data_IF_854449143225
#
_entry.id   IF_854449143225
#
_cell.length_a   1.000
_cell.length_b   1.000
_cell.length_c   1.000
_cell.angle_alpha   90.00
_cell.angle_beta   90.00
_cell.angle_gamma   90.00
#
_symmetry.space_group_name_H-M   'P 1'
#
loop_
_entity.id
_entity.type
_entity.pdbx_description
1 polymer ?
#
# COMPACT_ATOMS: atom_id res chain seq x y z
N UNK A 1 9.60 14.13 23.02
CA UNK A 1 9.28 14.70 21.27
C UNK A 1 8.38 13.43 21.03
N UNK A 2 7.18 13.76 21.15
CA UNK A 2 6.14 12.24 20.41
C UNK A 2 5.96 12.15 18.82
N UNK A 3 6.40 11.02 18.20
CA UNK A 3 6.73 11.06 17.11
C UNK A 3 5.08 10.59 16.82
N UNK A 4 3.86 11.76 16.51
CA UNK A 4 2.65 11.56 15.53
C UNK A 4 2.82 10.31 14.70
N UNK A 5 2.24 8.64 15.70
CA UNK A 5 1.55 7.46 15.14
C UNK A 5 1.19 8.28 13.89
N UNK A 6 0.93 8.71 12.57
CA UNK A 6 0.51 8.67 11.85
C UNK A 6 -0.49 7.08 11.51
N UNK A 7 -1.77 7.13 12.02
CA UNK A 7 -2.10 5.81 11.92
C UNK A 7 -2.32 5.25 10.06
N UNK A 8 -2.09 3.83 9.88
CA UNK A 8 -2.26 3.87 8.87
C UNK A 8 -3.70 3.58 8.10
N UNK A 9 -3.44 3.75 7.23
CA UNK A 9 -4.83 3.89 5.95
C UNK A 9 -5.11 2.68 5.27
N UNK A 10 -6.04 1.97 5.63
CA UNK A 10 -6.73 0.60 4.95
C UNK A 10 -7.04 0.77 3.41
N UNK A 11 -6.38 0.35 2.43
CA UNK A 11 -6.91 0.51 1.39
C UNK A 11 -7.46 -0.91 0.71
N UNK A 12 -7.97 -1.37 -0.42
CA UNK A 12 -8.33 -2.84 -0.96
C UNK A 12 -7.81 -2.35 -2.14
N UNK A 13 -6.97 -3.37 -2.82
CA UNK A 13 -6.90 -3.14 -4.79
C UNK A 13 -7.72 -3.64 -5.36
N UNK A 14 -8.40 -3.04 -6.00
CA UNK A 14 -9.21 -3.58 -6.96
C UNK A 14 -8.90 -3.67 -8.36
N UNK A 15 -7.59 -4.05 -8.49
CA UNK A 15 -6.94 -3.85 -10.01
C UNK A 15 -6.03 -4.50 -9.72
N UNK A 16 -5.32 -5.78 -10.66
CA UNK A 16 -3.97 -6.05 -10.55
C UNK A 16 -2.85 -5.09 -11.19
N UNK A 17 -2.12 -4.68 -10.27
CA UNK A 17 -0.48 -4.28 -10.47
C UNK A 17 0.92 -4.78 -10.21
N UNK A 18 1.13 -5.30 -11.59
CA UNK A 18 2.76 -5.84 -12.11
C UNK A 18 3.73 -4.70 -11.12
N UNK A 19 4.58 -5.07 -10.46
CA UNK A 19 5.53 -3.85 -10.17
C UNK A 19 6.67 -3.79 -11.70
N UNK A 20 7.35 -2.87 -11.92
CA UNK A 20 7.99 -2.70 -12.77
C UNK A 20 9.97 -2.38 -12.30
N UNK A 21 9.51 -2.01 -11.04
CA UNK A 21 10.74 -0.69 -10.52
C UNK A 21 10.94 -2.01 -8.84
N UNK A 22 12.09 -1.95 -8.69
CA UNK A 22 12.27 -2.51 -7.41
C UNK A 22 11.83 -1.98 -6.06
N UNK A 23 11.43 -0.44 -6.26
CA UNK A 23 10.49 -0.37 -4.99
C UNK A 23 9.09 -0.03 -4.85
N UNK A 24 8.62 -0.71 -6.27
CA UNK A 24 7.07 -1.02 -6.33
C UNK A 24 6.88 -2.49 -5.99
N UNK A 25 5.48 -2.83 -5.16
CA UNK A 25 5.06 -3.86 -5.33
C UNK A 25 4.53 -4.61 -5.77
N UNK A 26 4.00 -5.92 -6.11
CA UNK A 26 2.84 -6.24 -6.93
C UNK A 26 1.59 -6.61 -5.93
N UNK A 27 0.55 -6.27 -6.61
CA UNK A 27 -0.67 -6.24 -6.11
C UNK A 27 -1.79 -6.82 -6.56
N UNK A 28 -2.81 -8.39 -6.01
CA UNK A 28 -3.64 -8.71 -6.32
C UNK A 28 -4.91 -8.13 -6.37
N UNK A 29 -5.80 -8.06 -6.58
CA UNK A 29 -7.17 -7.66 -7.01
C UNK A 29 -7.90 -8.27 -5.90
N UNK A 30 -8.41 -7.55 -4.65
CA UNK A 30 -8.89 -7.85 -3.21
C UNK A 30 -7.64 -8.19 -2.01
N UNK A 31 -6.47 -7.62 -2.53
CA UNK A 31 -5.79 -7.68 -1.08
C UNK A 31 -5.86 -6.22 -0.90
N UNK A 32 -5.33 -6.61 0.01
CA UNK A 32 -5.16 -5.20 1.74
C UNK A 32 -3.94 -4.03 1.34
N UNK A 33 -4.33 -2.96 1.90
CA UNK A 33 -2.55 -2.63 1.67
C UNK A 33 -2.90 -1.23 2.83
N UNK A 34 -1.96 -1.30 3.52
CA UNK A 34 -2.15 -0.42 4.79
C UNK A 34 -0.69 0.92 4.33
N UNK A 35 -1.49 1.63 3.85
CA UNK A 35 -0.36 2.57 3.43
C UNK A 35 -0.13 3.62 4.58
N UNK A 36 1.24 3.76 4.46
CA UNK A 36 1.88 4.79 5.82
C UNK A 36 2.11 6.36 4.96
N UNK A 37 2.36 6.54 3.83
CA UNK A 37 2.61 7.92 3.21
C UNK A 37 1.86 7.99 1.88
N UNK A 38 1.72 8.76 1.34
CA UNK A 38 0.77 9.22 -0.02
C UNK A 38 1.99 10.33 -0.45
N UNK A 39 2.57 9.78 -1.86
CA UNK A 39 3.22 10.94 -2.57
C UNK A 39 2.65 12.39 -3.46
N UNK A 40 3.24 13.03 -3.56
CA UNK A 40 2.32 13.97 -4.11
C UNK A 40 2.44 13.86 -5.96
N UNK A 41 3.11 13.02 -6.43
CA UNK A 41 3.35 11.75 -7.34
C UNK A 41 2.43 11.12 -7.97
N UNK A 42 1.65 10.60 -7.19
CA UNK A 42 0.71 9.18 -6.90
C UNK A 42 0.82 8.35 -6.32
N UNK A 43 2.75 8.14 -5.79
CA UNK A 43 2.37 6.88 -4.90
C UNK A 43 2.38 6.46 -3.94
N UNK A 44 2.12 5.84 -3.39
CA UNK A 44 1.80 5.44 -2.07
C UNK A 44 2.62 4.39 -1.49
N UNK A 45 3.28 4.40 -0.31
CA UNK A 45 3.69 3.82 0.40
C UNK A 45 3.23 2.89 1.34
N UNK A 46 3.45 1.85 1.85
CA UNK A 46 2.35 0.74 2.40
C UNK A 46 2.68 -0.77 2.28
N UNK A 47 2.56 -1.71 3.66
CA UNK A 47 2.54 -2.56 3.71
C UNK A 47 1.32 -3.65 3.14
N UNK A 48 1.40 -4.26 2.05
CA UNK A 48 0.64 -5.54 1.29
C UNK A 48 -0.21 -6.54 2.64
N UNK A 49 -1.25 -7.10 2.54
CA UNK A 49 -1.59 -7.84 3.38
C UNK A 49 -2.24 -8.43 2.47
N UNK A 50 -1.88 -10.06 2.19
CA UNK A 50 -2.37 -10.96 1.05
C UNK A 50 -3.77 -11.44 1.91
N UNK A 51 -4.74 -10.87 1.80
CA UNK A 51 -6.30 -11.45 2.14
C UNK A 51 -6.24 -13.44 2.05
N UNK A 52 -6.30 -14.30 3.21
CA UNK A 52 -7.03 -15.29 3.12
C UNK A 52 -7.57 -15.34 1.40
N UNK A 53 -7.18 -16.45 1.13
CA UNK A 53 -7.59 -16.42 -0.67
C UNK A 53 -9.48 -17.55 0.06
#
# INVERSE_FOLDING_TARGET
MAAKKKALERFVVKLRFLKTRPDEMDLDQGDVVLVSAKFNDGWFKGIRLRGYK
#
